data_IF_613392130568
#
_entry.id   IF_613392130568
#
_cell.length_a   1.000
_cell.length_b   1.000
_cell.length_c   1.000
_cell.angle_alpha   90.00
_cell.angle_beta   90.00
_cell.angle_gamma   90.00
#
_symmetry.space_group_name_H-M   'P 1'
#
loop_
_entity.id
_entity.type
_entity.pdbx_description
1 polymer ?
#
# COMPACT_ATOMS: atom_id res chain seq x y z
N UNK A 1 62.78 1.91 -69.39
CA UNK A 1 63.58 1.28 -68.62
C UNK A 1 62.76 0.83 -67.11
N UNK A 2 62.05 -0.05 -66.95
CA UNK A 2 61.56 -0.78 -65.43
C UNK A 2 61.00 0.37 -65.22
N UNK A 3 59.24 0.80 -65.07
CA UNK A 3 58.75 1.16 -64.20
C UNK A 3 58.33 -0.16 -63.55
N UNK A 4 58.47 0.11 -61.57
CA UNK A 4 57.89 -0.74 -60.63
C UNK A 4 56.26 -0.59 -60.43
N UNK A 5 55.13 -0.56 -60.76
CA UNK A 5 53.92 -0.53 -59.92
C UNK A 5 53.93 -1.55 -58.75
N UNK A 6 53.74 -0.85 -58.11
CA UNK A 6 52.62 -1.61 -56.90
C UNK A 6 52.10 -0.80 -55.48
N UNK A 7 51.29 0.38 -55.75
CA UNK A 7 49.99 1.16 -54.59
C UNK A 7 50.55 0.43 -53.28
N UNK A 8 50.65 2.13 -52.52
CA UNK A 8 49.80 2.56 -52.05
C UNK A 8 48.73 2.43 -51.45
N UNK A 9 48.58 2.26 -49.65
CA UNK A 9 47.60 2.38 -48.89
C UNK A 9 47.59 0.90 -47.74
N UNK A 10 47.94 0.32 -46.71
CA UNK A 10 47.45 0.56 -45.93
C UNK A 10 48.00 0.12 -44.56
N UNK A 11 47.65 1.41 -43.65
CA UNK A 11 47.75 1.20 -42.32
C UNK A 11 46.96 1.18 -41.56
N UNK A 12 46.51 0.26 -41.63
CA UNK A 12 45.44 0.29 -39.88
C UNK A 12 45.54 0.16 -39.20
N UNK A 13 44.70 1.26 -38.81
CA UNK A 13 45.12 1.61 -36.94
C UNK A 13 43.92 1.07 -37.11
N UNK A 14 44.28 0.42 -36.02
CA UNK A 14 43.34 -0.95 -34.89
C UNK A 14 43.36 0.19 -33.59
N UNK A 15 42.01 1.27 -33.38
CA UNK A 15 41.38 1.85 -32.71
C UNK A 15 40.43 0.76 -31.94
N UNK A 16 40.94 0.14 -30.53
CA UNK A 16 40.06 -0.62 -29.95
C UNK A 16 39.50 0.27 -29.50
N UNK A 17 37.97 0.00 -30.02
CA UNK A 17 36.78 1.09 -29.21
C UNK A 17 36.51 0.32 -28.34
N UNK A 18 37.56 0.72 -26.65
CA UNK A 18 36.61 0.52 -25.68
C UNK A 18 35.77 1.15 -25.57
N UNK A 19 34.49 0.59 -25.52
CA UNK A 19 32.80 1.28 -25.10
C UNK A 19 32.87 0.36 -23.95
N UNK A 20 33.00 1.33 -23.16
CA UNK A 20 32.70 1.05 -21.55
C UNK A 20 31.09 0.61 -21.73
N UNK A 21 30.66 -0.20 -21.65
CA UNK A 21 29.47 -0.82 -21.05
C UNK A 21 29.40 0.22 -20.18
N UNK A 22 28.97 0.76 -19.56
CA UNK A 22 28.53 1.82 -18.02
C UNK A 22 26.57 1.09 -18.06
N UNK A 23 26.61 -0.23 -17.78
CA UNK A 23 26.04 -1.08 -17.15
C UNK A 23 25.33 0.53 -16.45
N UNK A 24 24.45 1.10 -16.58
CA UNK A 24 23.63 2.20 -16.12
C UNK A 24 23.20 1.52 -14.84
N UNK A 25 24.14 0.95 -13.79
CA UNK A 25 23.48 0.55 -11.99
C UNK A 25 22.89 1.79 -11.59
N UNK A 26 21.28 1.70 -12.16
CA UNK A 26 20.63 2.60 -11.27
C UNK A 26 20.84 2.52 -10.17
N UNK A 27 21.20 3.91 -9.51
CA UNK A 27 20.96 3.38 -7.57
C UNK A 27 19.65 2.52 -7.16
N UNK A 28 20.09 2.11 -6.37
CA UNK A 28 18.94 1.55 -5.59
C UNK A 28 18.46 2.80 -4.75
N UNK A 29 17.78 3.33 -5.14
CA UNK A 29 17.54 4.69 -4.79
C UNK A 29 15.76 5.00 -5.24
N UNK A 30 14.91 4.80 -4.00
CA UNK A 30 13.29 4.98 -4.32
C UNK A 30 13.26 4.62 -5.82
N UNK A 31 12.91 3.56 -6.19
CA UNK A 31 12.05 3.09 -7.06
C UNK A 31 10.65 4.23 -6.76
N UNK A 32 10.12 5.23 -7.35
CA UNK A 32 9.18 5.87 -7.34
C UNK A 32 8.15 4.93 -7.87
N UNK A 33 7.05 4.82 -7.25
CA UNK A 33 6.06 3.84 -7.58
C UNK A 33 5.27 4.54 -9.33
N UNK A 34 5.31 3.47 -9.78
CA UNK A 34 4.34 3.77 -11.41
C UNK A 34 2.78 3.96 -10.83
N UNK A 35 2.23 4.58 -10.98
CA UNK A 35 0.66 4.76 -10.58
C UNK A 35 0.14 3.81 -11.23
N UNK A 36 -0.39 3.03 -10.52
CA UNK A 36 -1.81 2.06 -10.44
C UNK A 36 -3.27 2.43 -10.09
N UNK A 37 -3.92 2.33 -10.82
CA UNK A 37 -5.48 2.31 -10.32
C UNK A 37 -5.98 1.78 -9.12
N UNK A 38 -6.28 2.19 -8.15
CA UNK A 38 -6.29 1.13 -7.06
C UNK A 38 -5.55 0.49 -6.01
N UNK A 39 -3.97 0.35 -6.23
CA UNK A 39 -2.95 0.36 -5.95
C UNK A 39 -2.46 1.41 -4.41
N UNK A 40 -2.93 1.18 -3.14
CA UNK A 40 -2.14 1.92 -2.26
C UNK A 40 -0.90 1.66 -1.86
N UNK A 41 -0.39 0.49 -1.64
CA UNK A 41 0.91 0.02 -1.53
C UNK A 41 1.32 -1.09 -1.91
N UNK A 42 2.37 -1.30 -2.37
CA UNK A 42 3.39 -2.67 -2.93
C UNK A 42 4.79 -2.59 -2.56
N UNK A 43 5.97 -1.32 -3.07
CA UNK A 43 6.90 -1.38 -2.49
C UNK A 43 7.06 0.30 -1.73
N UNK A 44 6.19 0.84 -2.24
CA UNK A 44 5.70 2.50 -1.77
C UNK A 44 4.27 3.10 -1.73
N UNK A 45 4.31 4.10 -1.41
CA UNK A 45 2.68 4.40 -1.69
C UNK A 45 2.22 4.99 -3.18
N UNK A 46 1.27 4.77 -3.71
CA UNK A 46 0.90 4.85 -4.60
C UNK A 46 0.72 6.38 -4.74
N UNK A 47 1.34 7.30 -6.28
CA UNK A 47 0.85 8.51 -5.74
C UNK A 47 -0.27 8.96 -6.21
N UNK A 48 -1.35 8.43 -6.79
CA UNK A 48 -2.79 8.56 -6.86
C UNK A 48 -3.40 8.96 -5.27
N UNK A 49 -3.00 7.96 -4.59
CA UNK A 49 -2.57 8.29 -2.85
C UNK A 49 -2.35 9.30 -2.32
N UNK A 50 -2.88 10.05 -0.82
CA UNK A 50 -1.84 11.09 -0.57
C UNK A 50 -1.18 10.95 0.61
N UNK A 51 -0.85 9.80 1.19
CA UNK A 51 -0.18 9.22 1.88
C UNK A 51 -0.49 8.71 3.02
N UNK A 52 0.54 7.73 4.23
CA UNK A 52 -0.06 7.56 5.50
C UNK A 52 -0.32 8.36 6.66
N UNK A 53 -1.15 7.89 7.56
CA UNK A 53 -0.85 8.76 8.95
C UNK A 53 -1.54 7.97 10.15
N UNK A 54 -1.25 8.42 10.74
CA UNK A 54 -1.87 8.26 12.55
C UNK A 54 -2.90 8.83 13.05
N UNK A 55 -4.19 8.01 13.41
CA UNK A 55 -4.73 9.24 14.56
C UNK A 55 -5.16 8.39 15.82
N UNK A 56 -4.94 9.35 16.61
CA UNK A 56 -4.45 9.01 18.32
C UNK A 56 -5.61 9.98 19.04
N UNK A 57 -5.83 9.15 20.17
CA UNK A 57 -6.56 9.58 21.03
C UNK A 57 -6.32 9.14 22.57
N UNK A 58 -5.69 10.02 23.08
CA UNK A 58 -5.19 10.03 24.67
C UNK A 58 -6.21 10.02 25.47
N UNK A 59 -5.71 9.62 27.00
CA UNK A 59 -7.34 9.42 28.01
C UNK A 59 -7.63 11.15 28.44
N UNK A 60 -6.79 12.15 27.73
CA UNK A 60 -7.87 13.16 28.03
C UNK A 60 -8.52 13.85 26.79
N UNK A 61 -9.01 12.61 26.03
CA UNK A 61 -9.74 13.11 24.66
C UNK A 61 -8.78 14.22 23.74
N UNK A 62 -7.37 14.05 24.22
CA UNK A 62 -6.84 15.26 23.07
C UNK A 62 -6.46 13.92 21.68
N UNK A 63 -6.97 14.32 20.87
CA UNK A 63 -6.80 13.84 19.13
C UNK A 63 -5.45 14.30 19.06
N UNK A 64 -4.55 13.18 18.08
CA UNK A 64 -3.20 13.92 17.70
C UNK A 64 -2.85 13.04 16.10
N UNK A 65 -2.60 13.55 15.21
CA UNK A 65 -2.46 13.21 13.35
C UNK A 65 -0.96 13.37 13.26
N UNK A 66 -0.58 12.12 12.81
CA UNK A 66 0.68 12.53 12.30
C UNK A 66 0.81 11.86 11.51
N UNK A 67 1.80 12.40 9.97
CA UNK A 67 1.91 12.06 8.97
C UNK A 67 3.70 11.24 8.92
N UNK A 68 4.15 11.57 10.30
CA UNK A 68 5.54 11.42 10.10
C UNK A 68 5.62 10.07 10.78
N UNK A 69 6.27 9.39 9.93
CA UNK A 69 6.78 7.82 10.16
C UNK A 69 8.25 8.21 11.65
N UNK A 70 7.72 6.81 12.56
CA UNK A 70 8.25 6.64 13.66
C UNK A 70 9.13 8.17 14.51
N UNK A 71 6.98 8.96 14.13
CA UNK A 71 6.65 9.74 15.28
C UNK A 71 6.69 9.92 16.79
N UNK A 72 7.09 8.76 17.59
CA UNK A 72 7.12 8.26 19.13
C UNK A 72 6.38 8.21 19.35
N UNK A 73 4.75 8.41 19.10
CA UNK A 73 3.21 8.14 20.02
C UNK A 73 2.95 6.81 19.97
N UNK A 74 1.35 7.01 19.95
CA UNK A 74 1.04 5.17 20.35
C UNK A 74 1.27 4.73 18.86
N UNK A 75 0.71 5.10 17.88
CA UNK A 75 0.77 4.49 16.09
C UNK A 75 2.17 4.63 15.18
N UNK A 76 3.13 4.14 15.64
CA UNK A 76 4.62 4.15 14.92
C UNK A 76 4.46 3.28 14.00
N UNK A 77 4.65 3.66 12.46
CA UNK A 77 4.84 3.05 11.34
C UNK A 77 6.22 3.54 10.10
N UNK A 78 6.65 3.04 9.78
CA UNK A 78 7.39 3.04 8.88
C UNK A 78 7.75 2.28 7.40
N UNK A 79 7.85 2.35 6.83
CA UNK A 79 8.53 1.67 5.25
C UNK A 79 10.00 1.04 5.65
N UNK A 80 10.42 -0.13 5.15
CA UNK A 80 11.21 -0.64 5.74
C UNK A 80 11.47 -1.82 4.65
N UNK A 81 12.54 -2.45 4.09
CA UNK A 81 12.65 -3.41 3.48
C UNK A 81 12.56 -5.24 4.44
N UNK A 82 11.69 -5.67 3.44
CA UNK A 82 11.39 -6.79 3.68
C UNK A 82 12.37 -7.69 4.18
N UNK A 83 12.37 -8.62 5.27
CA UNK A 83 12.63 -9.95 5.72
C UNK A 83 13.02 -11.20 4.77
N UNK A 84 12.07 -11.20 3.68
CA UNK A 84 11.46 -12.22 2.69
C UNK A 84 11.95 -11.65 1.34
N UNK A 85 12.92 -11.64 0.55
CA UNK A 85 13.46 -10.87 -0.51
C UNK A 85 12.58 -10.77 -1.54
N UNK A 86 11.77 -11.32 -1.65
CA UNK A 86 10.65 -11.56 -2.87
C UNK A 86 9.63 -10.52 -2.67
N UNK A 87 9.57 -10.22 -0.96
CA UNK A 87 8.37 -8.25 -1.07
C UNK A 87 8.88 -7.23 -0.81
N UNK A 88 9.89 -7.03 -1.62
CA UNK A 88 10.96 -5.97 -1.43
C UNK A 88 10.69 -4.79 -0.04
N UNK A 89 9.84 -4.19 -0.06
CA UNK A 89 9.56 -3.01 1.06
C UNK A 89 8.09 -3.46 1.48
N UNK A 90 8.06 -3.13 2.76
CA UNK A 90 6.36 -3.95 3.33
C UNK A 90 6.41 -2.18 4.62
N UNK A 91 4.59 -1.92 5.05
CA UNK A 91 4.87 -1.15 6.04
C UNK A 91 4.95 -1.95 6.92
N UNK A 92 5.99 -1.41 8.83
CA UNK A 92 6.02 -2.22 9.68
C UNK A 92 5.13 -1.07 10.53
N UNK A 93 4.24 -1.31 11.08
CA UNK A 93 3.60 -1.14 11.99
C UNK A 93 3.59 -1.54 13.46
N UNK A 94 3.50 -0.77 14.29
CA UNK A 94 4.04 -0.47 16.08
C UNK A 94 3.21 0.43 16.81
N UNK A 95 2.57 -0.59 17.91
CA UNK A 95 1.58 0.21 18.83
C UNK A 95 2.59 0.18 20.07
N UNK A 96 3.12 1.67 21.16
CA UNK A 96 3.85 1.53 22.00
C UNK A 96 2.76 1.24 22.84
N UNK A 97 3.68 1.22 24.46
CA UNK A 97 2.99 1.01 25.69
C UNK A 97 1.88 2.35 26.15
N UNK A 98 2.08 3.30 24.94
CA UNK A 98 0.96 4.74 25.51
C UNK A 98 -0.07 3.96 26.10
N UNK A 99 -1.46 5.08 26.94
CA UNK A 99 -2.14 4.91 27.49
C UNK A 99 -2.89 5.58 25.92
N UNK A 100 -3.32 5.31 25.32
CA UNK A 100 -4.41 6.08 23.86
C UNK A 100 -4.70 4.59 23.35
N UNK A 101 -5.66 5.73 22.03
CA UNK A 101 -6.49 4.62 20.98
C UNK A 101 -5.86 4.98 19.78
N UNK A 102 -5.47 4.37 18.79
CA UNK A 102 -5.59 4.75 17.58
C UNK A 102 -5.63 3.86 16.45
N UNK A 103 -4.97 4.27 15.14
CA UNK A 103 -5.17 3.70 14.06
C UNK A 103 -4.22 4.49 12.95
N UNK A 104 -3.98 3.58 11.93
CA UNK A 104 -3.16 3.69 10.80
C UNK A 104 -3.98 4.12 10.14
N UNK A 105 -4.05 5.03 8.88
CA UNK A 105 -4.87 5.19 8.14
C UNK A 105 -3.98 5.50 6.66
N UNK A 106 -4.84 5.28 5.34
CA UNK A 106 -4.11 5.30 4.01
C UNK A 106 -5.56 6.77 3.10
N UNK A 107 -5.17 7.39 2.63
CA UNK A 107 -5.86 8.59 2.46
C UNK A 107 -6.27 8.38 0.85
N UNK A 108 -7.10 8.72 0.49
CA UNK A 108 -7.59 8.89 -0.76
C UNK A 108 -7.11 9.82 -1.92
N UNK A 109 -6.92 10.91 -1.15
CA UNK A 109 -7.10 12.34 -1.62
C UNK A 109 -6.26 13.52 -0.68
N UNK A 110 -6.50 14.99 -0.68
CA UNK A 110 -5.59 15.57 0.17
C UNK A 110 -6.82 15.46 1.85
N UNK A 111 -5.98 16.00 3.07
CA UNK A 111 -7.05 15.83 4.31
C UNK A 111 -8.28 16.66 4.10
N UNK A 112 -9.12 15.76 4.28
CA UNK A 112 -10.47 16.82 4.03
C UNK A 112 -10.80 16.96 2.39
N UNK A 113 -10.23 16.15 1.65
CA UNK A 113 -10.86 15.92 -0.23
C UNK A 113 -11.59 14.82 0.28
N UNK A 114 -12.36 14.20 -0.94
CA UNK A 114 -13.09 13.00 -1.34
C UNK A 114 -12.65 12.30 -2.36
N UNK A 115 -13.25 11.25 -2.80
CA UNK A 115 -12.68 10.63 -3.75
C UNK A 115 -13.67 9.74 -4.60
N UNK A 116 -14.48 9.59 -5.32
CA UNK A 116 -15.45 8.86 -6.19
C UNK A 116 -14.63 7.22 -6.60
N UNK A 117 -14.58 6.35 -5.46
CA UNK A 117 -14.47 4.84 -5.74
C UNK A 117 -15.61 3.93 -6.02
N UNK A 118 -16.83 4.23 -6.98
CA UNK A 118 -17.95 3.45 -7.12
C UNK A 118 -17.73 2.71 -8.38
N UNK A 119 -16.84 2.70 -8.86
CA UNK A 119 -16.12 1.68 -10.23
C UNK A 119 -15.69 0.39 -9.18
N UNK A 120 -15.55 0.32 -7.92
CA UNK A 120 -15.13 -0.58 -7.05
C UNK A 120 -16.49 -1.25 -6.38
N UNK A 121 -17.45 -0.80 -6.52
CA UNK A 121 -18.90 -1.67 -5.55
C UNK A 121 -18.98 -3.22 -5.90
N UNK A 122 -18.56 -3.65 -6.40
CA UNK A 122 -18.52 -5.04 -7.09
C UNK A 122 -17.40 -6.05 -6.42
N UNK A 123 -16.55 -5.01 -6.10
CA UNK A 123 -14.85 -5.46 -5.50
C UNK A 123 -14.57 -5.84 -4.25
N UNK A 124 -13.33 -5.52 -4.19
CA UNK A 124 -12.53 -5.92 -2.68
C UNK A 124 -11.44 -5.20 -2.49
N UNK A 125 -11.54 -4.87 -0.88
CA UNK A 125 -9.91 -4.45 -0.42
C UNK A 125 -9.44 -5.78 -0.05
N UNK A 126 -8.12 -5.37 -0.57
CA UNK A 126 -6.95 -6.48 -0.55
C UNK A 126 -5.98 -6.28 -0.04
N UNK A 127 -5.15 -6.86 1.10
CA UNK A 127 -3.82 -6.70 1.53
C UNK A 127 -3.45 -8.01 2.17
N UNK A 128 -1.71 -8.02 2.34
CA UNK A 128 -1.15 -8.99 2.78
C UNK A 128 -0.99 -8.67 4.51
N UNK A 129 -1.22 -9.36 5.10
CA UNK A 129 -0.47 -9.12 6.86
C UNK A 129 0.16 -9.92 7.75
N UNK A 130 1.36 -9.21 8.32
CA UNK A 130 2.22 -10.57 8.87
C UNK A 130 2.34 -10.02 10.21
N UNK A 131 1.44 -10.83 11.50
CA UNK A 131 1.24 -9.99 13.11
C UNK A 131 2.82 -10.71 13.32
N UNK A 132 3.59 -9.60 14.10
CA UNK A 132 4.97 -10.29 14.62
C UNK A 132 4.77 -10.44 16.20
N UNK A 133 3.93 -9.55 16.81
CA UNK A 133 3.56 -9.80 17.92
C UNK A 133 2.15 -9.44 18.28
N UNK A 134 1.31 -10.00 19.23
CA UNK A 134 -0.16 -9.43 19.42
C UNK A 134 0.00 -8.73 20.61
N UNK A 135 1.14 -8.61 20.92
CA UNK A 135 1.07 -7.43 22.53
C UNK A 135 -0.17 -8.18 23.67
N UNK A 136 -0.56 -7.28 24.09
CA UNK A 136 -1.95 -6.95 24.94
C UNK A 136 -3.14 -7.30 24.39
N UNK A 137 -3.06 -7.39 22.70
CA UNK A 137 -4.69 -7.43 22.09
C UNK A 137 -5.26 -8.76 22.12
N UNK A 138 -6.68 -8.10 21.96
CA UNK A 138 -7.38 -9.74 22.01
C UNK A 138 -7.38 -10.63 20.86
N UNK A 139 -6.12 -10.73 19.90
CA UNK A 139 -5.52 -11.44 18.26
C UNK A 139 -6.57 -11.01 17.60
N UNK A 140 -7.17 -9.72 17.32
CA UNK A 140 -7.39 -9.14 15.99
C UNK A 140 -6.92 -7.65 15.74
N UNK A 141 -7.43 -7.74 14.37
CA UNK A 141 -7.28 -5.89 13.75
C UNK A 141 -8.45 -5.76 13.64
N UNK A 142 -8.98 -4.48 13.62
CA UNK A 142 -10.31 -4.16 12.99
C UNK A 142 -9.78 -2.69 11.95
N UNK A 143 -10.95 -2.83 10.77
CA UNK A 143 -10.59 -2.48 9.57
C UNK A 143 -11.67 -1.48 9.29
N UNK A 144 -11.62 -0.43 8.65
CA UNK A 144 -13.04 0.86 8.75
C UNK A 144 -12.56 1.44 7.12
N UNK A 145 -13.49 1.53 6.33
CA UNK A 145 -13.63 3.02 5.43
C UNK A 145 -14.01 3.98 5.93
N UNK A 146 -13.60 5.14 5.80
CA UNK A 146 -14.32 6.31 6.47
C UNK A 146 -14.51 7.33 4.96
N UNK A 147 -15.71 7.72 4.83
CA UNK A 147 -16.48 8.30 3.78
C UNK A 147 -16.53 9.99 4.05
N UNK A 148 -16.94 11.03 3.86
CA UNK A 148 -17.28 12.42 3.56
C UNK A 148 -17.94 12.55 5.07
N UNK A 149 -16.94 13.22 5.95
CA UNK A 149 -17.23 13.18 7.41
C UNK A 149 -18.98 13.68 7.85
N UNK A 150 -20.05 12.65 8.31
CA UNK A 150 -19.55 12.03 9.57
C UNK A 150 -19.53 10.48 8.72
N UNK A 151 -19.43 10.14 7.76
CA UNK A 151 -19.72 8.67 7.15
C UNK A 151 -18.71 7.61 7.13
N UNK A 152 -18.97 6.76 7.44
CA UNK A 152 -17.89 5.44 7.86
C UNK A 152 -18.55 4.58 7.47
N UNK A 153 -17.82 3.06 7.30
CA UNK A 153 -18.46 1.53 7.47
C UNK A 153 -18.09 1.64 8.87
N UNK A 154 -19.10 0.33 8.75
CA UNK A 154 -19.01 -0.92 10.24
C UNK A 154 -17.35 -1.09 10.67
N UNK A 155 -17.50 -1.62 11.29
CA UNK A 155 -16.01 -1.93 12.13
C UNK A 155 -16.07 -3.80 11.59
N UNK A 156 -14.96 -3.59 10.33
CA UNK A 156 -14.80 -5.45 10.15
C UNK A 156 -14.01 -5.84 10.92
N UNK A 157 -13.93 -6.88 12.23
CA UNK A 157 -12.93 -7.64 12.42
C UNK A 157 -12.54 -8.58 12.04
N UNK A 158 -10.97 -8.47 11.81
CA UNK A 158 -10.66 -9.82 10.98
C UNK A 158 -9.26 -10.46 12.15
N UNK A 159 -9.82 -11.81 12.27
CA UNK A 159 -8.42 -12.34 12.95
C UNK A 159 -7.81 -13.30 11.73
N UNK A 160 -6.13 -12.98 12.13
CA UNK A 160 -5.29 -13.17 11.56
C UNK A 160 -5.08 -14.80 11.88
N UNK A 161 -4.27 -15.96 11.40
CA UNK A 161 -4.00 -17.37 12.08
C UNK A 161 -2.39 -16.74 12.43
N UNK A 162 -2.19 -17.21 13.77
CA UNK A 162 -0.73 -17.58 13.74
C UNK A 162 0.02 -16.40 14.23
N UNK A 163 1.08 -16.52 13.98
CA UNK A 163 2.41 -14.88 14.35
C UNK A 163 3.58 -15.58 13.09
N UNK A 164 4.00 -14.36 12.65
CA UNK A 164 5.61 -14.53 12.00
C UNK A 164 5.09 -15.03 10.48
N UNK A 165 3.65 -15.43 10.17
CA UNK A 165 3.25 -15.66 9.08
C UNK A 165 2.94 -14.97 7.69
N UNK A 166 2.66 -14.83 6.84
CA UNK A 166 1.94 -13.69 5.59
C UNK A 166 0.55 -14.27 5.51
N UNK A 167 -0.34 -13.41 5.68
CA UNK A 167 -1.96 -14.15 5.32
C UNK A 167 -2.41 -12.77 4.31
N UNK A 168 -3.30 -13.22 3.45
CA UNK A 168 -3.88 -12.45 2.40
C UNK A 168 -5.39 -12.11 2.93
N UNK A 169 -5.98 -10.89 3.03
CA UNK A 169 -7.15 -10.42 3.57
C UNK A 169 -7.72 -10.06 2.54
N UNK A 170 -8.86 -10.65 2.07
CA UNK A 170 -9.84 -10.02 0.93
C UNK A 170 -11.20 -9.43 1.95
N UNK A 171 -11.44 -8.19 1.78
CA UNK A 171 -12.94 -7.59 2.05
C UNK A 171 -13.54 -7.10 1.30
N UNK A 172 -14.90 -7.98 1.16
CA UNK A 172 -15.91 -7.10 -0.08
C UNK A 172 -16.75 -6.05 0.58
N UNK A 173 -16.41 -5.34 -0.57
CA UNK A 173 -16.84 -3.74 -0.69
C UNK A 173 -18.37 -3.55 -0.61
N UNK A 174 -18.77 -4.31 -0.92
CA UNK A 174 -20.26 -4.75 -0.87
C UNK A 174 -20.94 -4.48 0.47
N UNK A 175 -20.09 -5.57 1.35
CA UNK A 175 -20.57 -5.34 2.25
C UNK A 175 -20.37 -3.74 3.26
N UNK A 176 -19.08 -3.42 3.32
CA UNK A 176 -18.93 -2.20 3.88
C UNK A 176 -19.92 -1.03 3.24
N UNK A 177 -20.72 -1.66 2.14
CA UNK A 177 -21.52 -0.50 1.61
C UNK A 177 -23.00 -0.74 2.42
N UNK A 178 -23.40 -2.22 2.74
CA UNK A 178 -24.49 -2.63 3.80
C UNK A 178 -24.32 -2.21 4.95
N UNK A 179 -23.16 -1.74 5.80
CA UNK A 179 -22.73 -1.11 6.80
C UNK A 179 -22.57 0.31 6.78
N UNK A 180 -22.95 0.94 5.47
CA UNK A 180 -22.68 2.25 5.60
C UNK A 180 -22.09 3.46 4.70
N UNK A 181 -20.89 2.75 4.44
CA UNK A 181 -19.91 3.55 3.22
C UNK A 181 -20.68 3.85 2.12
N UNK A 182 -20.45 5.28 1.67
CA UNK A 182 -20.67 6.15 0.84
C UNK A 182 -19.82 6.06 -0.27
N UNK A 183 -19.57 5.57 -1.88
CA UNK A 183 -18.13 5.33 -2.46
C UNK A 183 -18.23 6.41 -3.42
N UNK A 184 -19.08 7.23 -3.58
CA UNK A 184 -18.82 8.89 -4.10
C UNK A 184 -17.83 9.75 -3.15
N UNK A 185 -17.70 9.21 -2.32
CA UNK A 185 -17.20 10.26 -1.51
C UNK A 185 -16.01 9.74 -0.23
N UNK A 186 -15.11 8.77 -0.80
CA UNK A 186 -14.49 7.80 0.05
C UNK A 186 -13.25 8.52 0.26
N UNK A 187 -13.09 9.10 1.78
CA UNK A 187 -11.57 9.97 2.38
C UNK A 187 -10.72 9.28 2.92
N UNK A 188 -10.72 8.43 3.65
CA UNK A 188 -10.05 7.54 4.38
C UNK A 188 -10.48 6.02 3.34
N UNK A 189 -9.59 5.09 2.42
CA UNK A 189 -9.38 4.15 1.93
C UNK A 189 -9.18 2.79 2.87
N UNK A 190 -8.13 3.08 3.56
CA UNK A 190 -8.17 2.15 4.97
C UNK A 190 -7.63 2.77 5.94
N UNK A 191 -8.51 2.33 6.89
CA UNK A 191 -8.16 2.50 8.08
C UNK A 191 -7.72 1.07 9.16
N UNK A 192 -7.01 1.12 9.80
CA UNK A 192 -6.49 -0.37 10.39
C UNK A 192 -6.27 0.00 11.97
N UNK A 193 -6.57 -1.27 13.28
CA UNK A 193 -5.81 -0.98 14.12
C UNK A 193 -6.04 -2.50 14.81
N UNK A 194 -5.71 -2.59 16.16
CA UNK A 194 -5.88 -3.68 16.77
C UNK A 194 -7.55 -2.95 17.47
N UNK A 195 -7.93 -4.38 18.55
CA UNK A 195 -9.06 -3.97 19.19
C UNK A 195 -8.59 -2.68 20.30
N UNK A 196 -9.80 -2.18 19.82
CA UNK A 196 -9.91 -0.75 21.03
C UNK A 196 -9.71 -0.64 22.60
N UNK A 197 -8.87 -0.24 23.25
CA UNK A 197 -8.32 -0.20 24.61
C UNK A 197 -7.49 -1.59 24.64
N UNK A 198 -7.06 -2.61 23.70
CA UNK A 198 -6.09 -3.45 23.34
C UNK A 198 -4.95 -3.72 22.49
N UNK A 199 -4.53 -2.55 22.28
CA UNK A 199 -3.50 -2.16 21.09
C UNK A 199 -2.11 -1.83 21.85
N UNK A 200 -1.97 -2.03 22.74
CA UNK A 200 -0.05 -2.01 23.80
C UNK A 200 0.18 -3.02 23.08
N UNK A 201 1.96 -2.52 22.47
CA UNK A 201 3.08 -3.69 22.34
C UNK A 201 2.11 -4.36 21.15
N UNK A 202 1.33 -4.16 20.27
CA UNK A 202 1.08 -4.88 18.85
C UNK A 202 1.79 -4.68 17.66
N UNK A 203 2.43 -5.55 17.27
CA UNK A 203 3.73 -5.17 15.85
C UNK A 203 3.00 -6.12 15.18
N UNK A 204 2.67 -5.49 13.63
CA UNK A 204 2.54 -6.26 12.40
C UNK A 204 3.17 -5.52 11.36
N UNK A 205 2.61 -6.51 10.16
CA UNK A 205 3.79 -5.56 9.21
C UNK A 205 2.38 -5.80 7.63
N UNK A 206 2.18 -4.55 6.75
CA UNK A 206 1.18 -4.77 5.73
C UNK A 206 2.48 -4.61 4.23
N UNK A 207 1.55 -5.22 3.73
CA UNK A 207 2.15 -5.23 2.17
C UNK A 207 0.94 -5.42 1.19
N UNK A 208 1.06 -5.33 -0.38
CA UNK A 208 0.13 -5.46 -1.38
C UNK A 208 -1.60 -4.81 -1.02
N UNK A 209 -1.44 -3.74 -0.65
CA UNK A 209 -2.96 -3.15 -0.20
C UNK A 209 -3.25 -2.08 -1.34
N UNK A 210 -4.54 -2.95 -1.88
CA UNK A 210 -5.49 -2.37 -2.97
C UNK A 210 -6.87 -2.39 -2.64
N UNK A 211 -7.46 -1.49 -3.48
CA UNK A 211 -9.25 -2.08 -4.06
C UNK A 211 -8.65 -2.75 -5.31
N UNK A 212 -9.82 -3.81 -5.49
CA UNK A 212 -9.67 -4.55 -6.65
C UNK A 212 -11.24 -4.35 -7.41
N UNK A 213 -11.29 -4.11 -8.90
CA UNK A 213 -12.40 -4.21 -8.85
C UNK A 213 -13.37 -5.20 -9.21
N UNK A 214 -14.26 -5.34 -9.02
CA UNK A 214 -15.09 -6.71 -9.20
C UNK A 214 -15.14 -7.22 -10.60
N UNK A 215 -15.48 -8.57 -10.87
CA UNK A 215 -15.61 -8.79 -12.18
C UNK A 215 -16.75 -8.21 -12.82
N UNK A 216 -16.33 -7.45 -14.28
CA UNK A 216 -17.95 -6.88 -14.77
C UNK A 216 -18.45 -8.47 -15.22
N UNK A 217 -20.28 -8.15 -15.28
CA UNK A 217 -20.82 -9.49 -15.68
C UNK A 217 -20.38 -8.93 -16.99
N UNK A 218 -20.12 -10.15 -17.73
CA UNK A 218 -19.69 -10.15 -19.37
C UNK A 218 -21.37 -9.70 -19.66
N UNK A 219 -21.85 -8.47 -20.58
CA UNK A 219 -22.59 -8.72 -21.15
C UNK A 219 -22.87 -9.97 -22.54
N UNK A 220 -23.42 -10.71 -22.07
CA UNK A 220 -23.81 -11.65 -23.39
C UNK A 220 -24.38 -10.98 -23.61
N UNK A 221 -24.13 -10.40 -24.94
CA UNK A 221 -24.84 -10.43 -26.34
C UNK A 221 -25.89 -11.34 -26.76
N UNK A 222 -27.37 -10.99 -26.34
CA UNK A 222 -28.40 -11.69 -26.49
C UNK A 222 -29.03 -11.70 -28.02
N UNK A 223 -27.97 -12.06 -29.67
CA UNK A 223 -28.06 -12.41 -30.66
C UNK A 223 -29.56 -12.97 -30.65
N UNK A 224 -30.61 -12.46 -30.61
CA UNK A 224 -32.01 -13.29 -31.14
C UNK A 224 -31.93 -12.96 -32.99
N UNK A 225 -31.39 -13.99 -33.34
CA UNK A 225 -31.39 -14.36 -34.85
C UNK A 225 -33.08 -14.42 -35.10
N UNK A 226 -33.56 -13.52 -36.06
CA UNK A 226 -35.25 -13.66 -36.23
C UNK A 226 -35.92 -15.21 -37.18
#
# INVERSE_FOLDING_TARGET
>A
MKINFANILLVFLVFISLAAVFVTTRPVGDVACDGEEGVIFTDCIDPSWRGISSWEMFESNYESISSKPNNGDLVEWQVVPADVEQRGKVIDIRYSDALANGRVRFHTSKPGQVKDMSAYATGTIEFDVRVLDWGRSDRALVVRVVCGYPCASGPVRIQVPGTGEWHTIKLAIAQLVDDGLELDSVDIGLAISPTWNRMQGVHFQMDNIRWVKGAMAEQTDVFVSE
#
